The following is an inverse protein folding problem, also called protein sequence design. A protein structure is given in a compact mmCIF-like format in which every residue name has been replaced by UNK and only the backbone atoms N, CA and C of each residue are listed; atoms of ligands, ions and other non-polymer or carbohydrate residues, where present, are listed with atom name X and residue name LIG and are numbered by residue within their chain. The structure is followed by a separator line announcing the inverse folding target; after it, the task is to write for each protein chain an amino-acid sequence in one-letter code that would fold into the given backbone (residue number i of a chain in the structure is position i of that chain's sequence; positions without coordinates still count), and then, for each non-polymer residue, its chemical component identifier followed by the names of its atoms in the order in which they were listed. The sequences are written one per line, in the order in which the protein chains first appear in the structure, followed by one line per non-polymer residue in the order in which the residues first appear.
data_IF_269290515766
#
_entry.id   IF_269290515766
#
_cell.length_a   1.000
_cell.length_b   1.000
_cell.length_c   1.000
_cell.angle_alpha   90.00
_cell.angle_beta   90.00
_cell.angle_gamma   90.00
#
_symmetry.space_group_name_H-M   'P 1'
#
loop_
_entity.id
_entity.type
_entity.pdbx_description
1 polymer ?
#
# COMPACT_ATOMS: atom_id res chain seq x y z
N UNK A 1 -44.33 -26.72 -10.90
CA UNK A 1 -43.08 -26.74 -11.42
C UNK A 1 -42.68 -27.71 -12.10
N UNK A 2 -42.17 -26.99 -13.58
CA UNK A 2 -41.71 -28.70 -14.46
C UNK A 2 -39.96 -28.91 -13.75
N UNK A 3 -39.45 -29.78 -14.41
CA UNK A 3 -38.31 -30.42 -14.21
C UNK A 3 -37.63 -29.30 -15.06
N UNK A 4 -37.61 -28.46 -15.95
CA UNK A 4 -37.10 -27.50 -17.42
C UNK A 4 -37.23 -26.05 -16.34
N UNK A 5 -38.25 -25.93 -15.74
CA UNK A 5 -38.07 -24.62 -14.95
C UNK A 5 -36.85 -24.89 -13.63
N UNK A 6 -36.91 -25.48 -13.19
CA UNK A 6 -35.68 -25.87 -11.84
C UNK A 6 -34.73 -25.80 -11.96
N UNK A 7 -34.08 -27.14 -13.70
CA UNK A 7 -32.79 -26.76 -13.84
C UNK A 7 -32.32 -25.14 -14.72
N UNK A 8 -33.44 -24.22 -14.85
CA UNK A 8 -33.01 -23.01 -15.23
C UNK A 8 -32.83 -22.16 -14.23
N UNK A 9 -33.83 -22.58 -13.60
CA UNK A 9 -33.51 -21.12 -11.87
C UNK A 9 -32.46 -21.45 -11.20
N UNK A 10 -31.92 -23.05 -11.12
CA UNK A 10 -30.83 -23.52 -10.06
C UNK A 10 -29.56 -23.33 -11.80
N UNK A 11 -29.27 -23.13 -12.47
CA UNK A 11 -28.46 -22.33 -13.47
C UNK A 11 -28.49 -20.55 -13.50
N UNK A 12 -29.66 -20.22 -12.70
CA UNK A 12 -29.67 -18.48 -13.09
C UNK A 12 -28.80 -18.33 -11.65
N UNK A 13 -29.46 -19.25 -10.43
CA UNK A 13 -28.61 -18.75 -9.31
C UNK A 13 -27.03 -19.15 -9.39
N UNK A 14 -26.96 -20.05 -9.91
CA UNK A 14 -25.35 -20.42 -9.88
C UNK A 14 -24.12 -18.92 -10.79
N UNK A 15 -25.07 -18.69 -11.76
CA UNK A 15 -24.66 -17.37 -12.55
C UNK A 15 -24.39 -15.89 -11.72
N UNK A 16 -25.28 -16.14 -10.59
CA UNK A 16 -25.62 -15.14 -10.10
C UNK A 16 -24.73 -15.23 -8.83
N UNK A 17 -24.34 -16.45 -8.60
CA UNK A 17 -23.51 -16.35 -6.98
C UNK A 17 -22.12 -16.63 -7.80
N UNK A 18 -21.56 -16.74 -8.74
CA UNK A 18 -20.41 -17.25 -9.94
C UNK A 18 -19.81 -15.46 -9.87
N UNK A 19 -20.92 -14.78 -10.55
CA UNK A 19 -20.87 -13.13 -10.53
C UNK A 19 -20.70 -12.10 -9.26
N UNK A 20 -21.01 -12.36 -8.46
CA UNK A 20 -20.98 -12.04 -6.99
C UNK A 20 -19.70 -12.03 -6.49
N UNK A 21 -19.51 -13.58 -6.31
CA UNK A 21 -17.74 -13.95 -6.01
C UNK A 21 -16.55 -13.00 -6.84
N UNK A 22 -16.91 -13.18 -8.02
CA UNK A 22 -16.02 -12.87 -9.13
C UNK A 22 -15.68 -11.33 -9.16
N UNK A 23 -16.70 -10.11 -8.65
CA UNK A 23 -16.99 -9.24 -8.69
C UNK A 23 -16.24 -8.83 -7.56
N UNK A 24 -16.82 -8.97 -6.14
CA UNK A 24 -16.22 -9.39 -5.01
C UNK A 24 -14.49 -9.13 -5.03
N UNK A 25 -14.09 -10.63 -5.92
CA UNK A 25 -12.62 -10.63 -5.75
C UNK A 25 -11.94 -9.87 -6.10
N UNK A 26 -12.48 -9.69 -7.70
CA UNK A 26 -11.73 -8.47 -8.64
C UNK A 26 -11.71 -7.30 -8.09
N UNK A 27 -12.72 -6.43 -7.30
CA UNK A 27 -12.41 -5.13 -6.53
C UNK A 27 -11.64 -5.26 -5.26
N UNK A 28 -11.55 -6.38 -4.09
CA UNK A 28 -10.38 -6.62 -3.40
C UNK A 28 -9.28 -6.84 -3.92
N UNK A 29 -8.51 -7.35 -4.74
CA UNK A 29 -7.82 -7.43 -5.90
C UNK A 29 -7.12 -6.44 -6.09
N UNK A 30 -7.63 -5.55 -7.06
CA UNK A 30 -7.65 -4.37 -7.82
C UNK A 30 -7.15 -3.19 -6.65
N UNK A 31 -7.95 -3.52 -5.02
CA UNK A 31 -7.87 -2.43 -3.99
C UNK A 31 -6.39 -2.72 -3.23
N UNK A 32 -6.14 -3.91 -3.51
CA UNK A 32 -4.47 -4.50 -2.78
C UNK A 32 -4.26 -3.75 -3.77
N UNK A 33 -3.84 -4.19 -5.33
CA UNK A 33 -2.73 -3.86 -6.21
C UNK A 33 -3.21 -2.35 -6.53
N UNK A 34 -3.82 -1.66 -5.72
CA UNK A 34 -3.52 -0.18 -5.98
C UNK A 34 -2.92 0.62 -5.01
N UNK A 35 -3.51 -0.21 -3.58
CA UNK A 35 -2.42 0.43 -2.59
C UNK A 35 -0.97 0.07 -2.57
N UNK A 36 -0.58 -1.40 -3.14
CA UNK A 36 0.94 -1.24 -3.39
C UNK A 36 1.80 -0.66 -4.15
N UNK A 37 0.77 -0.53 -5.06
CA UNK A 37 1.41 0.33 -6.42
C UNK A 37 1.73 1.73 -5.67
N UNK A 38 0.95 2.05 -4.60
CA UNK A 38 1.25 3.71 -4.22
C UNK A 38 1.82 3.53 -3.32
N UNK A 39 2.45 2.58 -2.43
CA UNK A 39 2.99 2.12 -1.83
C UNK A 39 5.01 2.02 -2.15
N UNK A 40 4.86 1.32 -2.86
CA UNK A 40 6.13 0.81 -3.90
C UNK A 40 6.35 2.26 -4.47
N UNK A 41 5.78 3.72 -5.03
CA UNK A 41 5.85 4.60 -5.85
C UNK A 41 6.21 5.73 -4.54
N UNK A 42 5.83 5.54 -3.30
CA UNK A 42 6.28 6.49 -2.44
C UNK A 42 7.54 6.21 -1.85
N UNK A 43 8.03 4.58 -2.10
CA UNK A 43 9.14 4.18 -1.70
C UNK A 43 10.37 4.49 -2.40
N UNK A 44 10.14 4.19 -3.63
CA UNK A 44 11.07 4.89 -4.75
C UNK A 44 10.88 6.61 -4.51
N UNK A 45 10.10 7.36 -4.13
CA UNK A 45 10.12 8.59 -4.18
C UNK A 45 11.01 8.95 -2.83
N UNK A 46 10.94 8.17 -2.02
CA UNK A 46 11.98 8.78 -0.87
C UNK A 46 13.50 8.08 -0.84
N UNK A 47 13.70 6.98 -1.61
CA UNK A 47 14.76 6.23 -1.63
C UNK A 47 15.38 7.95 -3.09
N UNK A 48 15.21 8.13 -3.94
CA UNK A 48 15.41 9.34 -4.46
C UNK A 48 15.72 10.28 -3.93
N UNK A 49 14.51 10.73 -2.81
CA UNK A 49 14.70 12.08 -1.94
C UNK A 49 16.33 11.71 -1.19
N UNK A 50 16.49 10.28 -0.61
CA UNK A 50 17.52 10.08 0.16
C UNK A 50 18.62 10.08 -0.25
N UNK A 51 18.91 9.70 -1.35
CA UNK A 51 20.19 9.81 -2.37
C UNK A 51 20.56 11.34 -3.20
N UNK A 52 19.44 12.33 -3.43
CA UNK A 52 19.32 13.64 -4.15
C UNK A 52 20.04 14.13 -2.74
N UNK A 53 19.85 14.04 -0.94
CA UNK A 53 20.29 15.00 -0.24
C UNK A 53 21.25 14.43 0.73
N UNK A 54 21.27 13.68 0.98
CA UNK A 54 22.13 12.47 1.54
C UNK A 54 23.27 11.73 0.33
N UNK A 55 23.18 11.29 -0.29
CA UNK A 55 23.80 10.07 -0.94
C UNK A 55 23.72 8.96 -1.14
N UNK A 56 24.80 7.92 -0.51
CA UNK A 56 24.65 6.78 -0.24
C UNK A 56 24.16 6.69 1.37
N UNK A 57 24.74 7.41 1.58
CA UNK A 57 24.31 7.29 3.19
C UNK A 57 23.18 7.74 3.74
N UNK A 58 22.20 8.16 3.28
CA UNK A 58 20.91 8.12 3.32
C UNK A 58 20.02 6.78 2.69
N UNK A 59 20.79 6.09 1.75
CA UNK A 59 20.40 5.26 1.56
C UNK A 59 20.39 3.71 2.42
N UNK A 60 21.47 3.77 3.46
CA UNK A 60 21.59 3.29 4.75
C UNK A 60 19.89 3.12 5.50
N UNK A 61 19.07 4.00 5.47
CA UNK A 61 17.78 3.88 6.05
C UNK A 61 16.65 3.32 5.82
N UNK A 62 16.59 3.12 4.08
CA UNK A 62 15.77 1.93 3.58
C UNK A 62 15.39 1.02 3.96
N UNK A 63 16.38 0.18 4.23
CA UNK A 63 15.76 -0.93 5.18
C UNK A 63 14.79 -1.02 6.35
N UNK A 64 15.16 0.24 7.36
CA UNK A 64 14.16 1.05 8.11
C UNK A 64 12.68 1.35 7.46
N UNK A 65 12.71 2.16 6.45
CA UNK A 65 11.86 2.75 5.86
C UNK A 65 10.75 1.95 5.09
N UNK A 66 11.07 1.27 4.33
CA UNK A 66 10.91 0.03 3.67
C UNK A 66 9.50 -1.05 4.35
N UNK A 67 10.01 -0.80 5.96
CA UNK A 67 9.23 -1.65 6.57
C UNK A 67 7.45 -0.80 7.13
N UNK A 68 7.84 0.51 6.86
CA UNK A 68 6.33 1.05 7.27
C UNK A 68 5.33 1.04 6.10
N UNK A 69 4.67 -0.10 6.12
CA UNK A 69 3.46 -0.03 5.32
C UNK A 69 2.25 0.69 5.30
N UNK A 70 2.34 1.74 6.51
CA UNK A 70 1.30 2.46 6.54
C UNK A 70 0.98 4.06 5.36
N UNK A 71 0.65 4.05 4.35
CA UNK A 71 1.51 4.81 3.32
C UNK A 71 1.09 6.62 3.84
N UNK A 72 0.27 6.91 4.89
CA UNK A 72 0.16 8.42 5.50
C UNK A 72 1.24 8.39 6.12
N UNK A 73 2.03 7.66 7.10
CA UNK A 73 3.32 7.52 7.49
C UNK A 73 4.35 7.80 6.29
N UNK A 74 4.50 7.23 5.19
CA UNK A 74 5.39 7.21 4.10
C UNK A 74 5.35 8.82 3.30
N UNK A 75 4.29 9.25 3.21
CA UNK A 75 3.83 10.29 2.96
C UNK A 75 4.13 11.95 3.77
N UNK A 76 3.81 11.62 4.91
CA UNK A 76 4.69 12.31 6.13
C UNK A 76 5.98 12.40 6.05
N UNK A 77 7.10 11.31 5.93
CA UNK A 77 8.15 11.65 5.75
C UNK A 77 8.72 12.08 4.52
N UNK A 78 8.13 11.43 3.01
CA UNK A 78 8.26 12.64 2.21
C UNK A 78 8.15 14.20 1.90
N UNK A 79 7.19 14.51 2.74
CA UNK A 79 6.61 15.65 3.01
C UNK A 79 7.96 16.85 4.10
N UNK A 80 8.43 15.73 4.98
CA UNK A 80 9.42 16.28 5.33
C UNK A 80 11.12 16.78 5.47
N UNK A 81 11.26 16.13 4.03
CA UNK A 81 12.27 16.54 3.32
C UNK A 81 12.31 17.93 3.06
N UNK A 82 11.53 18.69 3.12
CA UNK A 82 11.12 20.11 2.43
C UNK A 82 11.81 20.78 3.63
N UNK A 83 12.10 20.59 4.93
CA UNK A 83 12.76 20.84 6.24
C UNK A 83 13.72 19.98 6.80
N UNK A 84 13.77 18.58 6.42
CA UNK A 84 14.88 17.74 7.17
C UNK A 84 16.26 18.67 7.23
N UNK A 85 17.34 18.49 7.41
CA UNK A 85 18.51 18.59 6.63
C UNK A 85 19.74 17.77 7.51
N UNK A 86 19.15 16.83 8.16
CA UNK A 86 20.61 15.98 8.80
C UNK A 86 19.62 14.34 9.24
N UNK A 87 20.43 13.32 8.61
CA UNK A 87 19.73 12.17 8.69
C UNK A 87 19.48 11.69 10.08
N UNK A 88 20.17 12.67 11.00
CA UNK A 88 19.86 12.39 12.37
C UNK A 88 18.37 13.02 13.12
N UNK A 89 17.71 14.10 12.03
CA UNK A 89 16.49 14.16 12.02
C UNK A 89 15.06 13.36 11.44
N UNK A 90 15.81 12.34 10.62
CA UNK A 90 15.35 11.93 9.90
C UNK A 90 14.94 10.28 10.45
N UNK A 91 15.67 10.50 11.26
CA UNK A 91 15.95 9.02 12.09
C UNK A 91 15.15 8.91 13.29
N UNK A 92 14.92 10.53 13.84
CA UNK A 92 13.87 10.58 14.84
C UNK A 92 12.38 10.90 14.68
N UNK A 93 12.30 11.22 13.38
CA UNK A 93 10.85 11.05 12.42
C UNK A 93 10.68 9.48 12.14
N UNK A 94 11.67 8.71 11.97
CA UNK A 94 11.32 6.89 11.83
C UNK A 94 10.41 6.49 13.00
N UNK A 95 11.50 6.80 13.95
CA UNK A 95 11.76 6.15 15.66
C UNK A 95 10.22 6.68 16.01
N UNK A 96 10.02 8.00 15.91
CA UNK A 96 8.50 8.39 16.42
C UNK A 96 7.56 7.95 15.62
N UNK A 97 6.98 7.79 14.31
CA UNK A 97 6.21 6.66 13.62
C UNK A 97 5.94 5.40 13.88
N UNK A 98 7.21 4.39 14.16
CA UNK A 98 6.99 3.36 14.68
C UNK A 98 6.96 3.16 16.38
N UNK A 99 6.85 4.15 17.17
CA UNK A 99 6.50 4.25 18.47
C UNK A 99 4.84 4.75 18.60
N UNK A 100 4.00 5.44 18.00
CA UNK A 100 3.30 5.34 17.89
C UNK A 100 2.50 4.09 16.75
N UNK A 101 2.52 3.59 16.88
CA UNK A 101 2.19 2.00 16.04
C UNK A 101 1.48 0.99 17.17
N UNK A 102 2.23 1.47 18.26
CA UNK A 102 1.86 0.67 19.52
C UNK A 102 0.90 0.91 20.75
#
# INVERSE_FOLDING_TARGET
MSVFEKSFFDQEIFQEAYQEIFQEAYQKSFHEAREKAIQEERLLTIELLLEIKFGTEGLELMPEISQINDLEQLEVIMRRFKTLNTLDELRGLISSIQTSST
#
